data_IF_972187851831
#
_entry.id   IF_972187851831
#
_cell.length_a   1.000
_cell.length_b   1.000
_cell.length_c   1.000
_cell.angle_alpha   90.00
_cell.angle_beta   90.00
_cell.angle_gamma   90.00
#
_symmetry.space_group_name_H-M   'P 1'
#
loop_
_entity.id
_entity.type
_entity.pdbx_description
1 polymer ?
#
# COMPACT_ATOMS: atom_id res chain seq x y z
N UNK A 1 5.60 17.21 -26.06
CA UNK A 1 5.14 15.85 -25.50
C UNK A 1 6.45 15.26 -24.43
N UNK A 2 5.97 15.81 -23.11
CA UNK A 2 6.53 15.12 -21.77
C UNK A 2 6.10 15.61 -20.65
N UNK A 3 4.69 16.54 -20.52
CA UNK A 3 4.43 16.73 -19.42
C UNK A 3 4.70 15.62 -18.38
N UNK A 4 4.44 14.17 -18.74
CA UNK A 4 4.60 12.77 -18.11
C UNK A 4 5.83 12.54 -17.67
N UNK A 5 6.80 13.05 -18.18
CA UNK A 5 8.30 12.87 -17.66
C UNK A 5 8.97 13.86 -16.93
N UNK A 6 8.12 15.01 -16.26
CA UNK A 6 8.88 15.84 -15.62
C UNK A 6 7.76 15.53 -14.39
N UNK A 7 6.76 14.82 -14.52
CA UNK A 7 6.01 14.51 -13.06
C UNK A 7 6.92 13.18 -12.06
N UNK A 8 6.41 13.22 -10.78
CA UNK A 8 6.68 11.55 -10.31
C UNK A 8 5.86 10.79 -10.51
N UNK A 9 6.76 9.39 -11.02
CA UNK A 9 5.78 8.69 -11.55
C UNK A 9 5.24 7.86 -10.78
N UNK A 10 3.59 8.04 -10.70
CA UNK A 10 2.84 7.08 -10.26
C UNK A 10 2.10 6.27 -10.84
N UNK A 11 1.43 4.80 -10.30
CA UNK A 11 0.66 3.77 -10.89
C UNK A 11 -0.86 4.49 -10.41
N UNK A 12 -1.34 4.63 -11.84
CA UNK A 12 -2.44 5.18 -11.61
C UNK A 12 -3.71 3.60 -11.33
N UNK A 13 -4.73 4.20 -11.38
CA UNK A 13 -6.02 2.89 -10.39
C UNK A 13 -6.02 2.01 -11.56
N UNK A 14 -6.13 2.03 -12.60
CA UNK A 14 -6.31 0.77 -13.72
C UNK A 14 -4.94 0.04 -13.87
N UNK A 15 -3.87 0.79 -13.58
CA UNK A 15 -2.13 0.31 -13.81
C UNK A 15 -2.11 -0.80 -12.30
N UNK A 16 -2.81 -0.56 -10.89
CA UNK A 16 -2.67 -1.33 -10.19
C UNK A 16 -3.38 -2.16 -9.81
N UNK A 17 -5.07 -2.12 -10.77
CA UNK A 17 -5.64 -3.51 -10.88
C UNK A 17 -5.45 -4.32 -12.21
N UNK A 18 -4.60 -3.90 -12.65
CA UNK A 18 -3.88 -4.53 -14.07
C UNK A 18 -2.84 -5.86 -13.34
N UNK A 19 -2.00 -4.72 -12.65
CA UNK A 19 -0.73 -5.44 -11.08
C UNK A 19 -1.16 -5.94 -9.94
N UNK A 20 -2.38 -5.63 -10.14
CA UNK A 20 -3.43 -7.11 -8.91
C UNK A 20 -3.85 -8.36 -9.59
N UNK A 21 -4.19 -8.21 -10.94
CA UNK A 21 -4.57 -9.01 -11.61
C UNK A 21 -3.72 -10.11 -11.96
N UNK A 22 -2.18 -9.54 -12.47
CA UNK A 22 -1.13 -10.68 -12.52
C UNK A 22 -0.46 -10.97 -11.52
N UNK A 23 -1.14 -10.66 -10.29
CA UNK A 23 -0.19 -11.02 -8.93
C UNK A 23 -0.77 -12.76 -8.71
N UNK A 24 -0.19 -13.80 -8.78
CA UNK A 24 -1.08 -15.20 -8.10
C UNK A 24 -1.47 -15.38 -6.74
N UNK A 25 -0.13 -14.54 -6.14
CA UNK A 25 -0.03 -15.18 -4.80
C UNK A 25 -0.67 -14.46 -4.16
N UNK A 26 -1.09 -14.51 -2.81
CA UNK A 26 -2.50 -13.98 -2.06
C UNK A 26 -1.50 -13.04 -1.36
N UNK A 27 -0.26 -13.18 -0.52
CA UNK A 27 0.12 -12.27 0.45
C UNK A 27 0.97 -11.24 -0.57
N UNK A 28 1.01 -11.56 -1.67
CA UNK A 28 2.03 -10.40 -3.15
C UNK A 28 0.83 -9.26 -2.82
N UNK A 29 -0.56 -10.08 -3.72
CA UNK A 29 -2.15 -9.04 -3.97
C UNK A 29 -2.19 -8.75 -2.46
N UNK A 30 -2.23 -8.76 -1.42
CA UNK A 30 -2.64 -8.15 -0.13
C UNK A 30 -1.95 -6.66 0.32
N UNK A 31 -0.32 -7.36 0.32
CA UNK A 31 0.59 -6.18 0.49
C UNK A 31 0.38 -4.69 -0.57
N UNK A 32 0.62 -5.20 -2.18
CA UNK A 32 -0.11 -3.99 -3.00
C UNK A 32 -1.18 -3.60 -2.87
N UNK A 33 -2.44 -4.38 -2.36
CA UNK A 33 -3.83 -3.53 -2.08
C UNK A 33 -3.87 -3.09 -0.83
N UNK A 34 -2.94 -3.24 0.49
CA UNK A 34 -2.76 -2.41 1.32
C UNK A 34 -1.75 -1.29 1.20
N UNK A 35 -0.80 -0.95 0.32
CA UNK A 35 -0.26 -0.13 0.30
C UNK A 35 -0.65 1.30 -0.60
N UNK A 36 -1.92 0.81 -1.77
CA UNK A 36 -2.27 1.64 -2.50
C UNK A 36 -3.88 1.83 -1.72
N UNK A 37 -4.19 1.27 -0.38
CA UNK A 37 -5.31 1.94 0.13
C UNK A 37 -5.01 2.76 1.63
N UNK A 38 -3.63 2.55 1.82
CA UNK A 38 -3.23 3.56 2.66
C UNK A 38 -1.70 4.31 2.50
N UNK A 39 -1.12 3.93 1.47
CA UNK A 39 -0.12 4.97 1.33
C UNK A 39 0.71 4.74 2.27
N UNK A 40 1.29 3.68 2.48
CA UNK A 40 2.20 3.26 3.72
C UNK A 40 3.68 3.58 3.62
N UNK A 41 4.82 3.52 3.92
CA UNK A 41 6.27 3.12 3.40
C UNK A 41 6.71 1.80 3.08
N UNK A 42 7.70 1.74 2.09
CA UNK A 42 7.70 0.45 2.11
C UNK A 42 7.93 -0.44 3.56
N UNK A 43 9.00 0.12 3.79
CA UNK A 43 9.63 -0.28 5.35
C UNK A 43 9.06 -0.57 6.31
N UNK A 44 7.62 0.40 6.71
CA UNK A 44 6.33 -0.02 7.41
C UNK A 44 6.05 -1.12 7.18
N UNK A 45 5.14 -1.02 5.94
CA UNK A 45 4.37 -1.96 4.96
C UNK A 45 5.28 -3.63 5.29
N UNK A 46 6.58 -3.87 5.07
CA UNK A 46 7.39 -4.90 5.44
C UNK A 46 7.65 -5.86 7.10
N UNK A 47 7.26 -4.37 8.17
CA UNK A 47 7.12 -4.24 9.38
C UNK A 47 5.65 -4.59 10.12
N UNK A 48 4.98 -4.58 8.87
CA UNK A 48 3.36 -4.69 9.37
C UNK A 48 2.74 -5.63 9.56
N UNK A 49 2.17 -5.94 10.33
CA UNK A 49 1.98 -7.36 11.17
C UNK A 49 -0.01 -7.39 10.87
N UNK A 50 -0.48 -8.40 10.67
CA UNK A 50 -2.08 -8.44 10.78
C UNK A 50 -2.72 -7.74 12.20
N UNK A 51 -1.97 -7.52 13.16
CA UNK A 51 -2.76 -6.95 14.57
C UNK A 51 -3.31 -5.45 14.06
N UNK A 52 -2.57 -4.79 13.35
CA UNK A 52 -2.51 -3.61 12.56
C UNK A 52 -4.25 -3.41 11.58
N UNK A 53 -4.49 -4.38 11.40
CA UNK A 53 -6.06 -4.12 10.50
C UNK A 53 -6.77 -3.97 11.51
N UNK A 54 -7.74 -2.91 11.42
CA UNK A 54 -8.82 -2.74 12.58
C UNK A 54 -10.17 -2.97 11.23
N UNK A 55 -10.96 -4.11 10.83
CA UNK A 55 -12.16 -4.01 10.00
C UNK A 55 -13.38 -3.96 10.41
N UNK A 56 -13.61 -3.57 12.00
CA UNK A 56 -15.02 -3.52 12.65
C UNK A 56 -15.92 -2.45 11.86
N UNK A 57 -17.30 -2.86 11.91
CA UNK A 57 -17.63 -1.31 11.40
C UNK A 57 -17.92 0.04 12.91
N UNK A 58 -17.65 1.11 12.39
CA UNK A 58 -18.46 1.42 10.63
C UNK A 58 -17.29 1.94 9.98
N UNK A 59 -16.26 2.27 9.96
CA UNK A 59 -15.30 2.52 9.55
C UNK A 59 -13.68 1.52 9.91
N UNK A 60 -13.40 0.86 8.72
CA UNK A 60 -12.08 0.01 8.79
C UNK A 60 -10.94 0.84 8.52
N UNK A 61 -10.04 0.59 9.43
CA UNK A 61 -8.66 1.31 9.51
C UNK A 61 -7.17 0.12 9.87
N UNK A 62 -6.55 0.88 9.35
CA UNK A 62 -5.03 0.51 9.43
C UNK A 62 -4.16 1.50 10.62
N UNK A 63 -4.11 0.73 11.90
CA UNK A 63 -2.88 1.43 12.72
C UNK A 63 -1.57 0.98 12.53
N UNK A 64 -0.69 2.04 12.17
CA UNK A 64 0.84 1.94 11.85
C UNK A 64 1.26 2.33 13.19
N UNK A 65 2.12 1.56 13.41
CA UNK A 65 3.06 1.54 14.60
C UNK A 65 4.21 2.13 13.90
N UNK A 66 4.34 3.81 13.60
CA UNK A 66 5.71 4.27 13.33
C UNK A 66 6.39 4.05 13.81
N UNK A 67 7.92 3.44 13.74
CA UNK A 67 8.77 3.25 14.36
C UNK A 67 9.20 4.70 13.93
N UNK A 68 9.35 5.26 15.55
CA UNK A 68 9.77 6.39 15.45
C UNK A 68 11.37 6.50 15.16
N UNK A 69 11.95 7.30 14.30
CA UNK A 69 13.81 6.86 13.81
C UNK A 69 13.84 8.17 15.04
N UNK A 70 14.67 7.35 16.36
CA UNK A 70 15.60 7.99 17.45
C UNK A 70 16.91 8.52 16.96
N UNK A 71 17.29 9.89 16.82
CA UNK A 71 17.87 10.08 16.14
C UNK A 71 18.64 10.55 17.64
#
# INVERSE_FOLDING_TARGET
MALHDELPKYLLAPEISALLHYVPDLHRKMLIATLWNTGMRSNEALAFTRSGFFLAPPYSFVQLAALKLRA
#
